data_IF_698076269463
#
_entry.id   IF_698076269463
#
_cell.length_a   1.000
_cell.length_b   1.000
_cell.length_c   1.000
_cell.angle_alpha   90.00
_cell.angle_beta   90.00
_cell.angle_gamma   90.00
#
_symmetry.space_group_name_H-M   'P 1'
#
loop_
_entity.id
_entity.type
_entity.pdbx_description
1 polymer ?
#
# COMPACT_ATOMS: atom_id res chain seq x y z
N UNK A 1 57.68 -2.18 10.50
CA UNK A 1 57.59 -1.23 9.03
C UNK A 1 56.39 -0.95 9.61
N UNK A 2 56.29 0.76 10.16
CA UNK A 2 55.11 1.41 10.19
C UNK A 2 54.30 1.13 9.16
N UNK A 3 53.36 0.79 9.28
CA UNK A 3 52.16 1.25 8.21
C UNK A 3 51.66 2.63 8.21
N UNK A 4 51.19 2.98 6.75
CA UNK A 4 50.82 4.16 6.47
C UNK A 4 49.24 4.23 7.58
N UNK A 5 48.80 5.52 7.52
CA UNK A 5 47.47 5.48 8.20
C UNK A 5 46.48 4.95 7.56
N UNK A 6 46.63 5.32 6.16
CA UNK A 6 45.98 4.94 5.27
C UNK A 6 45.41 3.74 4.47
N UNK A 7 46.69 2.75 4.99
CA UNK A 7 46.93 1.05 5.11
C UNK A 7 46.24 0.79 6.50
N UNK A 8 46.37 1.21 7.43
CA UNK A 8 46.06 0.63 8.73
C UNK A 8 44.64 0.72 8.60
N UNK A 9 43.83 2.21 7.95
CA UNK A 9 42.32 2.35 7.73
C UNK A 9 41.56 1.29 7.25
N UNK A 10 42.81 0.34 6.13
CA UNK A 10 41.64 -0.26 4.88
C UNK A 10 42.14 -1.25 5.51
N UNK A 11 42.86 -1.86 5.94
CA UNK A 11 43.18 -2.87 6.65
C UNK A 11 42.13 -3.43 8.01
N UNK A 12 41.80 -2.05 8.47
CA UNK A 12 40.79 -2.30 9.50
C UNK A 12 39.22 -2.75 9.17
N UNK A 13 39.45 -1.61 7.94
CA UNK A 13 37.46 -2.02 7.30
C UNK A 13 37.89 -3.48 6.90
N UNK A 14 38.38 -3.88 6.43
CA UNK A 14 38.32 -5.51 5.99
C UNK A 14 38.45 -6.52 7.02
N UNK A 15 39.36 -6.29 8.40
CA UNK A 15 38.95 -6.90 9.24
C UNK A 15 37.53 -6.79 9.85
N UNK A 16 36.73 -5.96 9.83
CA UNK A 16 35.57 -5.74 10.58
C UNK A 16 34.56 -6.25 9.74
N UNK A 17 35.01 -6.22 8.33
CA UNK A 17 33.98 -6.72 7.30
C UNK A 17 33.96 -8.53 7.12
N UNK A 18 35.37 -8.74 7.45
CA UNK A 18 35.00 -9.91 8.00
C UNK A 18 34.95 -10.60 9.01
N UNK A 19 34.93 -10.22 9.83
CA UNK A 19 34.35 -10.99 11.31
C UNK A 19 32.92 -10.42 11.61
N UNK A 20 32.39 -9.23 10.89
CA UNK A 20 30.84 -8.73 11.64
C UNK A 20 30.30 -9.78 10.10
N UNK A 21 30.69 -9.70 9.10
CA UNK A 21 29.67 -9.88 7.63
C UNK A 21 28.47 -9.21 6.90
N UNK A 22 27.42 -9.58 7.03
CA UNK A 22 26.32 -8.52 6.67
C UNK A 22 26.26 -7.89 7.80
N UNK A 23 26.12 -8.15 9.10
CA UNK A 23 25.98 -7.11 10.06
C UNK A 23 26.62 -5.66 9.82
N UNK A 24 28.08 -5.57 9.21
CA UNK A 24 28.80 -4.36 9.04
C UNK A 24 27.86 -3.46 8.05
N UNK A 25 27.61 -3.90 6.67
CA UNK A 25 26.86 -3.65 5.58
C UNK A 25 25.30 -3.70 5.89
N UNK A 26 24.56 -3.94 7.34
CA UNK A 26 23.45 -3.95 7.13
C UNK A 26 22.95 -2.25 7.47
N UNK A 27 21.90 -1.62 6.77
CA UNK A 27 21.13 -0.09 7.00
C UNK A 27 20.04 -0.76 7.52
N UNK A 28 19.49 0.12 8.27
CA UNK A 28 18.46 0.47 8.85
C UNK A 28 17.34 1.16 7.95
N UNK A 29 16.32 -0.06 7.21
CA UNK A 29 15.33 -0.06 6.59
C UNK A 29 14.08 1.27 6.97
N UNK A 30 13.54 2.31 5.59
CA UNK A 30 13.21 2.95 5.48
C UNK A 30 12.05 2.31 5.56
N UNK A 31 10.76 2.63 6.87
CA UNK A 31 9.60 1.60 6.43
C UNK A 31 8.51 2.82 6.84
N UNK A 32 7.84 2.74 5.72
CA UNK A 32 6.49 3.66 5.34
C UNK A 32 5.50 3.61 6.38
N UNK A 33 4.67 3.95 7.08
CA UNK A 33 3.23 3.77 7.65
C UNK A 33 2.18 3.40 6.68
N UNK A 34 2.22 2.09 6.41
CA UNK A 34 1.06 1.48 5.73
C UNK A 34 -0.50 0.89 6.08
N UNK A 35 -1.04 -0.17 5.25
CA UNK A 35 -1.73 -0.80 6.10
C UNK A 35 -1.24 -1.75 6.67
N UNK A 36 -1.93 -2.01 8.36
CA UNK A 36 -1.76 -3.03 9.12
C UNK A 36 -0.59 -2.38 10.28
N UNK A 37 -0.48 -3.18 11.25
CA UNK A 37 0.69 -3.14 11.93
C UNK A 37 1.78 -2.12 11.80
N UNK A 38 1.90 -0.91 12.05
CA UNK A 38 3.39 -0.07 12.04
C UNK A 38 3.98 -0.15 13.33
N UNK A 39 5.45 -0.90 13.14
CA UNK A 39 6.20 -0.67 14.10
C UNK A 39 7.40 -0.80 14.13
N UNK A 40 8.28 0.58 13.57
CA UNK A 40 9.44 0.53 12.87
C UNK A 40 10.46 0.65 14.01
N UNK A 41 10.34 0.53 15.16
CA UNK A 41 11.06 0.08 16.80
C UNK A 41 11.78 -1.06 16.87
N UNK A 42 11.12 -2.07 15.88
CA UNK A 42 11.76 -3.71 16.07
C UNK A 42 12.85 -3.45 15.14
N UNK A 43 13.29 -2.06 14.06
CA UNK A 43 14.84 -2.08 13.50
C UNK A 43 15.60 -1.64 13.90
N UNK A 44 15.00 -0.11 14.68
CA UNK A 44 16.11 0.80 15.79
C UNK A 44 16.51 -0.24 16.90
N UNK A 45 15.86 -0.96 17.46
CA UNK A 45 16.15 -1.56 18.60
C UNK A 45 16.95 -3.00 18.00
N UNK A 46 16.96 -3.37 16.87
CA UNK A 46 17.99 -4.05 16.10
C UNK A 46 19.23 -3.32 15.97
N UNK A 47 19.12 -2.42 15.29
CA UNK A 47 20.23 -1.54 14.54
C UNK A 47 21.23 -1.13 15.79
N UNK A 48 20.69 -0.38 17.02
CA UNK A 48 20.98 -0.27 18.03
C UNK A 48 22.18 -1.55 18.90
N UNK A 49 21.80 -2.17 19.39
CA UNK A 49 22.28 -3.69 18.95
C UNK A 49 23.29 -3.56 18.58
N UNK A 50 23.21 -3.59 17.17
CA UNK A 50 24.38 -4.30 16.43
C UNK A 50 25.39 -2.85 15.76
N UNK A 51 24.71 -1.18 15.92
CA UNK A 51 25.56 -0.64 16.16
C UNK A 51 26.70 -0.55 17.59
N UNK A 52 26.41 -1.30 18.73
CA UNK A 52 26.83 -1.26 19.86
C UNK A 52 27.91 -2.32 19.67
N UNK A 53 27.52 -3.63 19.18
CA UNK A 53 28.34 -4.67 18.40
C UNK A 53 29.27 -4.10 17.82
N UNK A 54 29.35 -3.53 17.04
CA UNK A 54 30.39 -3.05 15.86
C UNK A 54 31.42 -2.16 16.41
N UNK A 55 30.76 -1.52 17.07
CA UNK A 55 31.88 -0.43 18.82
C UNK A 55 32.69 -1.13 19.42
N UNK A 56 31.78 -2.25 20.14
CA UNK A 56 32.89 -3.19 20.89
C UNK A 56 33.88 -3.75 20.00
N UNK A 57 33.93 -4.41 18.76
CA UNK A 57 34.57 -5.18 17.91
C UNK A 57 35.87 -4.02 17.16
N UNK A 58 35.38 -2.41 17.21
CA UNK A 58 36.13 -1.64 16.78
C UNK A 58 37.36 -1.41 17.73
N UNK A 59 36.38 -1.04 19.01
CA UNK A 59 37.38 -0.44 20.27
C UNK A 59 38.38 -1.76 20.54
N UNK A 60 38.32 -3.00 20.39
CA UNK A 60 38.71 -4.24 20.47
C UNK A 60 39.91 -3.88 19.30
N UNK A 61 39.50 -3.68 17.99
CA UNK A 61 40.72 -3.21 16.64
C UNK A 61 41.62 -2.47 17.00
N UNK A 62 41.16 -1.42 17.87
CA UNK A 62 41.95 -0.27 17.68
C UNK A 62 42.83 -0.01 19.47
N UNK A 63 42.57 -1.18 20.45
CA UNK A 63 43.96 -1.54 21.19
C UNK A 63 44.81 -2.57 20.95
N UNK A 64 44.60 -2.73 19.69
CA UNK A 64 45.89 -3.97 19.23
C UNK A 64 46.52 -3.07 18.36
N UNK A 65 48.11 -3.54 18.62
CA UNK A 65 49.01 -2.73 17.66
C UNK A 65 49.13 -3.06 16.74
N UNK A 66 50.16 -2.29 15.84
CA UNK A 66 49.97 -2.65 14.25
C UNK A 66 50.48 -3.38 13.56
N UNK A 67 51.44 -4.32 14.53
CA UNK A 67 52.24 -5.64 14.06
C UNK A 67 51.09 -6.70 14.49
N UNK A 68 49.88 -6.85 15.49
CA UNK A 68 48.83 -7.59 15.37
C UNK A 68 48.08 -7.55 14.39
N UNK A 69 47.77 -6.43 14.14
CA UNK A 69 46.76 -5.94 12.91
C UNK A 69 47.05 -6.09 11.52
N UNK A 70 48.13 -6.57 11.43
CA UNK A 70 49.03 -6.80 10.25
C UNK A 70 49.16 -8.30 10.02
N UNK A 71 49.17 -8.71 11.08
CA UNK A 71 49.52 -10.38 10.82
C UNK A 71 47.53 -11.08 10.93
N UNK A 72 46.82 -10.45 11.53
CA UNK A 72 45.14 -10.46 11.31
C UNK A 72 45.11 -10.41 10.04
N UNK A 73 45.54 -9.49 9.25
CA UNK A 73 45.13 -8.86 8.10
C UNK A 73 45.63 -10.14 6.95
N UNK A 74 46.93 -10.47 7.56
CA UNK A 74 47.75 -11.92 6.63
C UNK A 74 46.94 -13.61 6.71
N UNK A 75 46.03 -13.80 5.12
CA UNK A 75 46.02 -14.49 5.36
C UNK A 75 46.62 -16.02 5.36
N UNK A 76 48.10 -16.24 5.02
CA UNK A 76 48.99 -16.88 5.65
C UNK A 76 49.10 -17.27 7.56
N UNK A 77 48.85 -16.43 8.05
CA UNK A 77 48.89 -16.27 9.45
C UNK A 77 48.35 -17.74 9.98
N UNK A 78 48.58 -18.56 10.48
CA UNK A 78 48.30 -19.99 10.50
C UNK A 78 47.26 -19.53 12.29
N UNK A 79 46.19 -20.67 12.33
CA UNK A 79 44.72 -20.55 12.66
C UNK A 79 45.02 -20.45 14.01
N UNK A 80 46.41 -20.99 14.60
CA UNK A 80 46.60 -21.61 15.86
C UNK A 80 47.33 -20.61 16.52
N UNK A 81 47.83 -20.01 15.94
CA UNK A 81 48.34 -18.43 16.41
C UNK A 81 47.54 -17.49 17.46
N UNK A 82 48.32 -17.50 18.95
CA UNK A 82 47.33 -16.84 19.64
C UNK A 82 46.47 -15.33 19.38
N UNK A 83 47.05 -14.68 18.71
CA UNK A 83 46.48 -13.11 18.44
C UNK A 83 44.70 -13.67 17.28
N UNK A 84 45.54 -14.52 16.65
CA UNK A 84 43.96 -14.60 15.52
C UNK A 84 42.90 -15.64 15.98
N UNK A 85 43.71 -16.32 17.16
CA UNK A 85 42.27 -17.55 17.97
C UNK A 85 41.90 -16.50 18.97
N UNK A 86 42.45 -15.40 19.57
CA UNK A 86 41.80 -14.43 20.16
C UNK A 86 40.86 -13.33 19.42
N UNK A 87 41.62 -12.84 18.35
CA UNK A 87 40.25 -12.65 17.38
C UNK A 87 38.93 -13.17 16.88
N UNK A 88 39.28 -14.09 16.93
CA UNK A 88 38.26 -15.62 16.32
C UNK A 88 37.12 -15.20 17.06
N UNK A 89 37.42 -15.76 18.74
CA UNK A 89 36.90 -15.99 19.66
C UNK A 89 35.86 -14.44 20.10
N UNK A 90 36.52 -13.71 20.32
CA UNK A 90 35.96 -12.10 20.61
C UNK A 90 34.78 -11.82 20.24
N UNK A 91 33.64 -11.90 20.99
CA UNK A 91 32.36 -11.42 20.25
C UNK A 91 31.48 -12.36 19.45
N UNK A 92 32.38 -13.96 19.42
CA UNK A 92 31.73 -14.60 18.62
C UNK A 92 30.25 -14.77 18.88
N UNK A 93 29.88 -15.51 19.60
CA UNK A 93 28.80 -15.71 20.33
C UNK A 93 27.34 -14.06 20.85
N UNK A 94 27.87 -13.25 20.65
CA UNK A 94 26.84 -12.20 20.18
C UNK A 94 26.56 -12.08 18.84
N UNK A 95 27.64 -12.11 17.92
CA UNK A 95 27.75 -11.93 16.39
C UNK A 95 26.74 -12.99 16.06
N UNK A 96 26.94 -14.39 17.01
CA UNK A 96 25.90 -15.80 16.70
C UNK A 96 24.34 -15.02 16.38
N UNK A 97 24.17 -14.73 17.85
CA UNK A 97 23.05 -14.26 18.03
C UNK A 97 22.15 -13.32 17.67
N UNK A 98 22.87 -12.28 17.15
CA UNK A 98 22.38 -10.89 16.46
C UNK A 98 22.11 -11.99 14.75
N UNK A 99 22.85 -12.94 14.36
CA UNK A 99 22.56 -13.26 13.23
C UNK A 99 21.59 -14.05 13.18
N UNK A 100 21.04 -14.91 14.33
CA UNK A 100 19.80 -15.72 14.44
C UNK A 100 18.55 -14.86 14.41
N UNK A 101 18.76 -13.50 15.62
CA UNK A 101 17.46 -12.45 15.57
C UNK A 101 17.64 -11.86 13.91
N UNK A 102 18.04 -12.02 13.41
CA UNK A 102 17.71 -11.19 12.33
C UNK A 102 16.33 -10.60 12.12
N UNK A 103 15.74 -9.60 11.94
CA UNK A 103 14.63 -9.31 12.22
C UNK A 103 14.09 -9.27 10.58
N UNK A 104 12.96 -10.10 9.75
CA UNK A 104 12.47 -10.38 8.24
C UNK A 104 12.35 -8.54 8.53
N UNK A 105 12.40 -8.62 6.93
CA UNK A 105 11.61 -7.31 6.28
C UNK A 105 10.56 -6.73 6.50
N UNK A 106 9.38 -7.52 6.87
CA UNK A 106 8.29 -7.45 7.46
C UNK A 106 7.92 -6.71 9.05
N UNK A 107 9.10 -7.09 10.24
CA UNK A 107 9.07 -7.50 11.37
C UNK A 107 8.07 -5.46 11.95
N UNK A 108 8.39 -4.63 10.78
CA UNK A 108 7.96 -2.99 11.26
C UNK A 108 6.37 -2.69 10.25
N UNK A 109 6.63 -4.15 9.60
CA UNK A 109 5.30 -3.32 9.31
C UNK A 109 5.40 -3.91 7.51
N UNK A 110 4.41 -3.83 6.60
CA UNK A 110 4.37 -3.98 4.98
C UNK A 110 5.08 -2.88 3.91
N UNK A 111 5.20 -1.70 4.69
CA UNK A 111 5.91 -0.62 3.81
C UNK A 111 7.24 -0.24 4.02
N UNK A 112 8.03 -1.36 3.26
CA UNK A 112 9.28 -1.40 3.26
C UNK A 112 9.32 -1.26 1.70
N UNK A 113 10.13 -0.12 1.23
CA UNK A 113 10.41 -0.09 -0.24
C UNK A 113 10.46 -0.67 -0.92
N UNK A 114 11.73 -1.58 -0.62
CA UNK A 114 12.85 -2.79 -1.75
C UNK A 114 11.07 -3.98 -1.98
N UNK A 115 10.25 -4.15 -0.88
CA UNK A 115 9.24 -5.13 -1.45
C UNK A 115 7.89 -4.32 -1.83
N UNK A 116 7.81 -3.20 -2.12
CA UNK A 116 6.41 -2.59 -2.29
C UNK A 116 6.38 -3.02 -3.95
N UNK A 117 4.51 -2.90 -3.90
CA UNK A 117 4.14 -3.81 -4.93
C UNK A 117 4.35 -2.36 -6.29
N UNK A 118 4.45 -2.95 -7.10
CA UNK A 118 4.64 -1.87 -8.84
C UNK A 118 3.14 -1.68 -9.59
N UNK A 119 2.26 -0.84 -8.08
CA UNK A 119 0.54 -0.64 -8.39
C UNK A 119 0.36 -0.31 -10.25
N UNK A 120 1.05 0.37 -10.89
CA UNK A 120 1.44 0.55 -12.08
C UNK A 120 0.98 -0.62 -13.20
N UNK A 121 1.81 -1.28 -12.61
CA UNK A 121 1.93 -2.79 -13.56
C UNK A 121 0.75 -3.58 -13.28
N UNK A 122 0.05 -3.60 -11.93
CA UNK A 122 -0.53 -4.35 -11.53
C UNK A 122 -2.09 -3.82 -11.90
N UNK A 123 -2.35 -2.83 -12.19
CA UNK A 123 -3.25 -1.53 -12.23
C UNK A 123 -4.02 -1.86 -13.47
N UNK A 124 -2.86 -2.47 -14.40
CA UNK A 124 -3.26 -2.87 -16.05
C UNK A 124 -3.91 -4.19 -15.98
N UNK A 125 -3.58 -5.00 -14.85
CA UNK A 125 -3.81 -6.66 -15.00
C UNK A 125 -5.63 -6.85 -15.00
N UNK A 126 -6.14 -7.25 -15.88
CA UNK A 126 -7.64 -8.08 -16.06
C UNK A 126 -8.52 -8.67 -14.85
N UNK A 127 -7.74 -9.29 -13.89
CA UNK A 127 -7.76 -10.28 -12.81
C UNK A 127 -6.63 -10.78 -12.04
N UNK A 128 -7.02 -10.65 -10.73
CA UNK A 128 -6.18 -10.97 -9.84
C UNK A 128 -6.65 -12.78 -8.92
N UNK A 129 -5.01 -13.04 -8.65
CA UNK A 129 -5.80 -14.23 -7.90
C UNK A 129 -6.25 -14.04 -6.18
N UNK A 130 -6.51 -14.63 -5.83
CA UNK A 130 -6.09 -14.43 -4.21
C UNK A 130 -5.68 -13.88 -3.53
N UNK A 131 -3.69 -14.39 -3.97
CA UNK A 131 -2.92 -14.21 -3.13
C UNK A 131 -2.34 -13.03 -3.87
N UNK A 132 -2.40 -12.37 -5.02
CA UNK A 132 -2.29 -11.40 -5.40
C UNK A 132 -3.28 -10.27 -5.03
N UNK A 133 -4.07 -10.49 -4.84
CA UNK A 133 -5.43 -9.50 -4.36
C UNK A 133 -4.90 -8.83 -2.54
N UNK A 134 -4.93 -10.35 -2.09
CA UNK A 134 -4.09 -9.83 -0.71
C UNK A 134 -2.64 -9.33 -0.41
N UNK A 135 -2.01 -9.60 -1.46
CA UNK A 135 -0.51 -8.90 -0.95
C UNK A 135 -0.55 -7.47 -1.74
N UNK A 136 -1.23 -7.10 -2.47
CA UNK A 136 -1.56 -5.73 -3.51
C UNK A 136 -2.31 -4.78 -2.22
N UNK A 137 -3.25 -5.19 -1.65
CA UNK A 137 -4.18 -4.91 -0.60
C UNK A 137 -3.24 -4.61 0.54
N UNK A 138 -2.12 -5.20 0.75
CA UNK A 138 -1.56 -4.45 1.72
C UNK A 138 -0.08 -3.91 1.33
N UNK A 139 -0.02 -3.93 0.01
CA UNK A 139 1.04 -2.74 -0.80
C UNK A 139 2.31 -3.65 -0.74
N UNK A 140 2.38 -5.17 -0.90
CA UNK A 140 3.35 -5.95 -0.85
C UNK A 140 3.59 -6.62 -2.50
N UNK A 141 4.42 -6.34 -3.30
CA UNK A 141 4.67 -7.00 -4.45
C UNK A 141 4.20 -8.92 -4.41
N UNK A 142 3.16 -9.33 -4.99
CA UNK A 142 3.16 -10.42 -5.06
C UNK A 142 4.46 -11.61 -5.31
N UNK A 143 5.64 -11.48 -6.01
CA UNK A 143 6.61 -12.05 -5.84
C UNK A 143 7.66 -12.38 -4.76
N UNK A 144 7.41 -11.56 -3.90
CA UNK A 144 8.56 -11.50 -2.26
C UNK A 144 7.59 -12.65 -0.85
N UNK A 145 6.09 -13.15 -1.46
CA UNK A 145 5.43 -13.87 -0.66
C UNK A 145 4.72 -14.54 -1.31
N UNK A 146 5.48 -15.95 -0.96
CA UNK A 146 4.64 -17.46 -2.09
C UNK A 146 3.34 -17.52 -1.19
N UNK A 147 2.71 -18.12 -1.50
CA UNK A 147 1.64 -18.78 -1.50
C UNK A 147 1.65 -20.19 -0.52
N UNK A 148 2.29 -20.62 -0.79
CA UNK A 148 2.91 -21.69 -0.18
C UNK A 148 3.35 -21.60 1.10
N UNK A 149 4.05 -20.66 1.17
CA UNK A 149 4.75 -19.65 2.80
C UNK A 149 3.49 -19.33 3.50
N UNK A 150 2.67 -18.51 2.69
CA UNK A 150 1.66 -17.90 3.56
C UNK A 150 0.62 -19.35 4.32
N UNK A 151 0.30 -20.12 3.04
CA UNK A 151 -0.49 -21.62 3.96
C UNK A 151 0.47 -22.42 5.22
N UNK A 152 2.02 -22.20 5.03
CA UNK A 152 3.03 -22.58 6.44
C UNK A 152 2.77 -22.09 7.24
N UNK A 153 2.90 -20.66 6.91
CA UNK A 153 2.14 -19.31 8.86
C UNK A 153 0.94 -20.12 8.75
N UNK A 154 0.02 -19.89 8.44
CA UNK A 154 -1.42 -20.26 8.68
C UNK A 154 -0.93 -21.97 10.05
N UNK A 155 -0.67 -22.66 9.28
CA UNK A 155 -0.37 -23.98 9.95
C UNK A 155 0.42 -23.66 11.25
N UNK A 156 1.62 -23.19 10.93
CA UNK A 156 2.07 -22.36 12.24
C UNK A 156 1.44 -21.83 13.06
N UNK A 157 0.44 -20.83 12.73
CA UNK A 157 -0.38 -20.05 13.97
C UNK A 157 -1.24 -21.24 14.57
N UNK A 158 -1.82 -22.05 13.72
CA UNK A 158 -3.12 -23.28 14.45
C UNK A 158 -2.18 -24.28 15.15
N UNK A 159 -0.78 -24.34 15.58
CA UNK A 159 -0.29 -25.40 16.15
C UNK A 159 0.12 -24.48 17.70
N UNK A 160 -0.46 -22.82 17.33
CA UNK A 160 -0.07 -22.42 18.50
C UNK A 160 1.60 -21.15 18.13
N UNK A 161 2.27 -21.82 17.05
CA UNK A 161 3.46 -20.81 17.10
C UNK A 161 3.19 -19.62 16.79
N UNK A 162 4.23 -18.52 17.63
CA UNK A 162 4.24 -17.32 17.48
C UNK A 162 4.72 -16.95 16.60
N UNK A 163 3.77 -16.03 15.65
CA UNK A 163 4.19 -14.95 14.62
C UNK A 163 4.31 -13.12 14.73
N UNK A 164 5.23 -12.41 14.07
CA UNK A 164 5.17 -11.65 13.84
C UNK A 164 3.47 -10.89 14.01
N UNK A 165 3.21 -9.69 14.54
CA UNK A 165 1.84 -9.27 14.16
C UNK A 165 1.58 -8.79 13.09
N UNK A 166 2.39 -7.90 11.94
CA UNK A 166 2.18 -8.04 10.41
C UNK A 166 1.82 -9.55 9.75
N UNK A 167 2.33 -10.72 10.06
CA UNK A 167 1.73 -11.57 9.49
C UNK A 167 0.20 -12.04 10.11
N UNK A 168 -0.02 -12.13 11.13
CA UNK A 168 -0.77 -12.46 11.70
C UNK A 168 -2.05 -11.88 11.39
N UNK A 169 -1.89 -10.26 10.93
CA UNK A 169 -2.70 -9.75 10.38
C UNK A 169 -2.79 -9.72 8.59
N UNK A 170 -1.98 -10.47 8.12
CA UNK A 170 -1.73 -10.82 6.55
C UNK A 170 -2.08 -12.20 6.98
N UNK A 171 -3.18 -13.06 7.70
CA UNK A 171 -3.52 -14.11 7.79
C UNK A 171 -5.05 -13.86 8.13
N UNK A 172 -5.46 -13.24 8.72
CA UNK A 172 -6.97 -12.36 8.44
C UNK A 172 -6.98 -11.66 7.89
N UNK A 173 -6.29 -11.22 6.83
CA UNK A 173 -6.43 -10.29 5.66
C UNK A 173 -6.97 -11.38 4.45
N UNK A 174 -6.14 -12.55 5.07
CA UNK A 174 -6.37 -13.34 3.28
C UNK A 174 -7.59 -14.21 3.89
N UNK A 175 -8.07 -14.63 5.00
CA UNK A 175 -9.24 -15.49 5.54
C UNK A 175 -10.60 -14.50 5.10
N UNK A 176 -10.31 -13.11 4.97
CA UNK A 176 -11.73 -12.55 4.66
C UNK A 176 -11.77 -12.16 3.46
N UNK A 177 -10.84 -12.52 2.62
CA UNK A 177 -10.69 -12.35 1.00
C UNK A 177 -11.06 -13.81 0.31
N UNK A 178 -10.27 -14.99 1.25
CA UNK A 178 -10.86 -16.34 0.69
C UNK A 178 -12.57 -16.61 1.06
N UNK A 179 -12.88 -15.76 1.80
CA UNK A 179 -13.87 -16.31 2.38
C UNK A 179 -15.45 -15.90 1.46
N UNK A 180 -14.71 -13.94 0.87
CA UNK A 180 -15.96 -13.62 -0.62
C UNK A 180 -15.22 -14.31 -1.72
N UNK A 181 -13.90 -14.27 -2.21
CA UNK A 181 -13.65 -15.12 -3.27
C UNK A 181 -13.37 -16.38 -3.33
N UNK A 182 -14.27 -17.47 -2.97
CA UNK A 182 -13.98 -18.94 -2.94
C UNK A 182 -13.91 -19.29 -4.17
N UNK A 183 -12.34 -19.47 -4.34
CA UNK A 183 -11.66 -20.62 -5.27
C UNK A 183 -12.23 -21.78 -5.40
N UNK A 184 -13.42 -22.06 -6.35
CA UNK A 184 -13.84 -23.07 -6.47
C UNK A 184 -12.94 -23.60 -7.57
N UNK A 185 -12.02 -24.56 -7.76
CA UNK A 185 -10.56 -25.27 -8.38
C UNK A 185 -9.46 -24.46 -8.69
N UNK A 186 -8.51 -24.85 -9.67
CA UNK A 186 -7.33 -24.08 -9.79
C UNK A 186 -7.61 -22.91 -11.01
N UNK A 187 -7.38 -21.41 -10.96
CA UNK A 187 -7.62 -20.57 -11.89
C UNK A 187 -8.51 -19.85 -11.22
N UNK A 188 -9.90 -20.12 -10.22
CA UNK A 188 -10.18 -18.69 -9.79
C UNK A 188 -9.50 -17.30 -10.13
N UNK A 189 -10.47 -16.82 -10.42
CA UNK A 189 -9.74 -15.35 -10.90
C UNK A 189 -10.92 -13.85 -10.34
N UNK A 190 -10.26 -12.90 -9.27
CA UNK A 190 -10.94 -12.10 -9.00
C UNK A 190 -10.88 -11.03 -9.88
N UNK A 191 -12.18 -10.58 -10.18
CA UNK A 191 -12.28 -9.36 -11.25
C UNK A 191 -11.86 -7.75 -10.23
N UNK A 192 -10.80 -7.07 -10.95
CA UNK A 192 -10.85 -6.25 -9.89
C UNK A 192 -11.88 -5.10 -9.93
N UNK A 193 -12.90 -5.02 -10.22
CA UNK A 193 -13.87 -3.61 -10.24
C UNK A 193 -14.76 -4.92 -9.31
N UNK A 194 -14.56 -5.97 -8.97
CA UNK A 194 -15.99 -6.60 -7.85
C UNK A 194 -14.64 -6.74 -7.02
N UNK A 195 -13.64 -7.05 -6.99
CA UNK A 195 -12.26 -6.90 -5.75
C UNK A 195 -12.72 -5.56 -4.53
N UNK A 196 -12.90 -4.51 -5.65
CA UNK A 196 -12.61 -2.78 -5.17
C UNK A 196 -14.35 -2.50 -4.74
N UNK A 197 -14.99 -2.81 -5.34
CA UNK A 197 -16.55 -2.65 -4.90
C UNK A 197 -16.73 -3.62 -3.46
N UNK A 198 -16.25 -4.41 -3.55
CA UNK A 198 -16.63 -5.67 -1.84
C UNK A 198 -15.37 -4.93 -0.94
N UNK A 199 -14.43 -4.50 -1.16
CA UNK A 199 -13.65 -3.59 -0.03
C UNK A 199 -14.11 -2.31 0.05
N UNK A 200 -14.81 -1.58 -0.49
CA UNK A 200 -15.22 -0.62 -0.48
C UNK A 200 -16.64 -0.84 0.74
N UNK A 201 -17.14 -1.67 0.20
CA UNK A 201 -18.75 -1.99 0.87
C UNK A 201 -18.28 -2.59 1.99
N UNK A 202 -17.28 -3.31 2.77
CA UNK A 202 -16.57 -3.85 3.90
C UNK A 202 -15.84 -2.67 4.68
N UNK A 203 -15.72 -1.93 4.07
CA UNK A 203 -14.23 -0.54 4.12
C UNK A 203 -13.08 -1.53 5.05
N UNK A 204 -12.71 -2.49 3.75
CA UNK A 204 -11.07 -3.22 3.70
C UNK A 204 -10.50 -2.24 3.70
N UNK A 205 -9.51 -2.03 4.53
CA UNK A 205 -8.37 -1.15 5.11
C UNK A 205 -7.52 -1.21 3.54
N UNK A 206 -6.92 -0.86 2.62
CA UNK A 206 -6.34 -1.12 1.34
C UNK A 206 -5.08 0.09 0.88
N UNK A 207 -4.01 -0.27 0.75
CA UNK A 207 -2.74 0.66 0.39
C UNK A 207 -3.71 1.96 -0.19
N UNK A 208 -3.63 2.77 -0.07
CA UNK A 208 -3.53 3.76 -0.82
C UNK A 208 -3.17 3.79 -2.10
N UNK A 209 -2.61 3.83 -2.59
CA UNK A 209 -1.73 3.87 -3.80
C UNK A 209 -2.40 2.45 -4.76
N UNK A 210 -2.87 1.67 -4.42
CA UNK A 210 -3.92 0.59 -4.82
C UNK A 210 -5.11 0.64 -5.65
N UNK A 211 -5.24 1.77 -4.29
CA UNK A 211 -6.83 2.51 -4.56
C UNK A 211 -6.99 3.07 -5.66
N UNK A 212 -6.17 4.42 -5.47
CA UNK A 212 -5.70 5.14 -6.60
C UNK A 212 -5.43 4.83 -7.91
N UNK A 213 -4.94 4.13 -7.77
CA UNK A 213 -4.32 3.52 -9.65
C UNK A 213 -5.97 2.88 -10.15
N UNK A 214 -6.36 2.26 -9.43
CA UNK A 214 -8.07 1.41 -9.94
C UNK A 214 -9.17 2.18 -10.11
N UNK A 215 -9.10 3.05 -9.35
CA UNK A 215 -9.86 4.70 -9.82
C UNK A 215 -9.53 5.21 -11.06
N UNK A 216 -8.46 5.40 -10.82
CA UNK A 216 -8.14 6.34 -12.25
C UNK A 216 -7.87 5.45 -13.59
N UNK A 217 -7.76 4.24 -13.50
CA UNK A 217 -7.79 3.31 -14.67
C UNK A 217 -8.98 3.42 -15.25
N UNK A 218 -10.17 3.04 -14.38
CA UNK A 218 -11.95 3.32 -14.75
C UNK A 218 -11.97 4.43 -15.13
N UNK A 219 -11.51 5.66 -14.77
CA UNK A 219 -11.37 7.34 -15.41
C UNK A 219 -10.86 7.07 -16.66
N UNK A 220 -9.64 6.38 -16.81
CA UNK A 220 -8.92 6.88 -18.51
C UNK A 220 -9.21 5.79 -19.53
N UNK A 221 -9.66 4.30 -19.30
CA UNK A 221 -11.01 3.55 -20.38
C UNK A 221 -12.61 4.17 -20.32
N UNK A 222 -12.60 5.17 -19.49
CA UNK A 222 -13.83 6.01 -19.38
C UNK A 222 -13.10 6.89 -20.00
N UNK A 223 -13.04 7.27 -21.66
CA UNK A 223 -12.83 8.30 -22.64
C UNK A 223 -14.31 8.91 -22.03
N UNK A 224 -14.28 10.28 -21.72
CA UNK A 224 -15.71 11.14 -21.29
C UNK A 224 -16.79 11.32 -22.42
N UNK A 225 -16.75 10.03 -23.09
CA UNK A 225 -18.42 10.04 -24.09
C UNK A 225 -19.35 11.12 -23.34
N UNK A 226 -18.99 12.04 -23.15
CA UNK A 226 -20.42 13.15 -22.55
C UNK A 226 -21.76 12.57 -23.35
N UNK A 227 -21.79 11.06 -23.42
CA UNK A 227 -22.97 9.98 -23.81
C UNK A 227 -22.50 8.74 -23.35
N UNK A 228 -22.51 9.48 -21.98
CA UNK A 228 -23.35 7.88 -20.96
C UNK A 228 -24.81 8.42 -20.85
N UNK A 229 -25.32 8.00 -21.85
CA UNK A 229 -26.53 8.62 -22.13
C UNK A 229 -27.72 7.96 -21.06
N UNK A 230 -28.72 8.84 -20.47
CA UNK A 230 -29.35 9.03 -19.43
C UNK A 230 -30.18 7.59 -19.39
N UNK A 231 -29.90 6.81 -20.74
CA UNK A 231 -30.39 4.90 -20.33
C UNK A 231 -30.24 4.53 -19.63
N UNK A 232 -29.21 4.06 -19.21
CA UNK A 232 -28.23 3.12 -18.02
C UNK A 232 -28.91 3.46 -16.57
N UNK A 233 -29.40 4.64 -16.22
CA UNK A 233 -30.44 4.66 -15.25
C UNK A 233 -31.24 3.64 -15.09
N UNK A 234 -31.61 2.95 -13.78
CA UNK A 234 -32.60 2.32 -13.79
C UNK A 234 -34.20 3.20 -13.89
N UNK A 235 -34.87 2.73 -14.75
CA UNK A 235 -36.08 3.59 -14.97
C UNK A 235 -36.78 4.23 -14.11
N UNK A 236 -36.71 3.54 -13.01
CA UNK A 236 -37.53 3.97 -11.57
C UNK A 236 -36.75 5.33 -11.00
N UNK A 237 -35.31 5.15 -10.93
CA UNK A 237 -34.56 6.28 -10.17
C UNK A 237 -34.83 7.23 -11.11
N UNK A 238 -34.68 7.25 -12.45
CA UNK A 238 -34.48 8.02 -13.00
C UNK A 238 -35.74 8.56 -13.00
N UNK A 239 -36.96 8.61 -13.13
CA UNK A 239 -38.21 8.91 -12.95
C UNK A 239 -38.37 9.77 -11.49
N UNK A 240 -37.98 9.16 -10.84
CA UNK A 240 -37.97 9.73 -9.17
C UNK A 240 -36.96 11.34 -9.45
N UNK A 241 -35.87 10.74 -10.05
CA UNK A 241 -35.35 12.62 -10.31
C UNK A 241 -35.60 13.31 -10.33
N UNK A 242 -36.63 13.06 -12.17
CA UNK A 242 -37.13 14.12 -12.66
C UNK A 242 -37.88 14.47 -11.90
N UNK A 243 -38.67 13.74 -11.16
CA UNK A 243 -40.37 14.08 -10.33
C UNK A 243 -39.58 15.59 -9.24
N UNK A 244 -38.45 15.21 -8.58
CA UNK A 244 -37.88 16.01 -7.78
C UNK A 244 -37.38 17.15 -8.35
N UNK A 245 -36.81 17.37 -9.68
CA UNK A 245 -36.12 18.11 -10.48
C UNK A 245 -37.59 19.07 -10.87
N UNK A 246 -38.53 18.73 -11.49
CA UNK A 246 -40.06 19.31 -11.58
C UNK A 246 -40.44 19.69 -10.59
N UNK A 247 -40.49 19.39 -9.19
CA UNK A 247 -41.00 19.50 -7.87
C UNK A 247 -39.98 20.84 -7.67
N UNK A 248 -38.56 21.09 -7.45
CA UNK A 248 -37.64 22.27 -7.48
C UNK A 248 -37.64 22.99 -8.15
N UNK A 249 -37.57 22.71 -9.26
CA UNK A 249 -37.96 23.78 -10.61
C UNK A 249 -39.22 24.70 -10.17
N UNK A 250 -40.58 23.94 -10.14
CA UNK A 250 -41.80 24.77 -10.31
C UNK A 250 -41.82 25.60 -8.64
N UNK A 251 -41.65 24.85 -7.72
CA UNK A 251 -41.78 25.43 -6.23
C UNK A 251 -41.01 26.35 -5.70
N UNK A 252 -39.72 26.42 -5.89
CA UNK A 252 -38.28 26.77 -5.63
C UNK A 252 -38.32 28.34 -6.74
N UNK A 253 -38.06 27.92 -7.57
CA UNK A 253 -37.95 28.74 -8.98
C UNK A 253 -38.81 29.41 -9.84
N UNK A 254 -40.30 29.09 -9.77
CA UNK A 254 -41.28 29.44 -10.15
C UNK A 254 -42.03 28.96 -11.84
N UNK A 255 -40.79 27.49 -11.81
CA UNK A 255 -41.04 27.50 -13.19
C UNK A 255 -42.13 27.38 -13.80
N UNK A 256 -42.92 27.76 -14.70
CA UNK A 256 -43.77 27.06 -15.60
C UNK A 256 -43.36 26.60 -16.70
N UNK A 257 -44.28 25.21 -17.09
CA UNK A 257 -43.92 24.15 -17.95
C UNK A 257 -44.43 24.58 -19.58
N UNK A 258 -45.79 25.87 -19.15
CA UNK A 258 -46.31 26.39 -20.18
C UNK A 258 -45.56 27.42 -21.20
N UNK A 259 -44.70 27.90 -20.39
CA UNK A 259 -44.09 29.30 -20.94
C UNK A 259 -43.63 28.98 -22.44
N UNK A 260 -43.64 29.96 -23.22
CA UNK A 260 -42.70 29.75 -24.25
C UNK A 260 -41.24 30.00 -24.16
N UNK A 261 -40.89 30.75 -23.24
CA UNK A 261 -39.58 31.38 -22.62
C UNK A 261 -40.01 31.92 -21.13
N UNK A 262 -38.54 30.93 -20.60
CA UNK A 262 -38.16 31.00 -18.99
C UNK A 262 -36.97 31.56 -18.50
N UNK A 263 -37.00 32.13 -17.70
CA UNK A 263 -34.98 32.52 -16.70
C UNK A 263 -34.97 32.36 -16.16
N UNK A 264 -35.70 30.78 -15.41
CA UNK A 264 -35.40 29.88 -15.15
C UNK A 264 -34.30 29.15 -15.25
N UNK A 265 -34.00 28.77 -16.26
CA UNK A 265 -32.62 28.12 -16.98
C UNK A 265 -31.72 29.01 -16.43
N UNK A 266 -31.36 30.13 -16.38
CA UNK A 266 -30.66 30.98 -16.08
C UNK A 266 -29.96 31.38 -14.67
N UNK A 267 -31.22 31.13 -13.84
CA UNK A 267 -31.23 30.95 -12.01
C UNK A 267 -30.56 30.21 -11.75
N UNK A 268 -31.10 28.94 -12.35
CA UNK A 268 -30.71 27.63 -11.98
C UNK A 268 -29.00 27.33 -12.43
N UNK A 269 -28.55 27.91 -13.40
CA UNK A 269 -27.14 27.71 -14.06
C UNK A 269 -26.27 29.14 -12.77
N UNK A 270 -26.72 30.34 -12.57
CA UNK A 270 -26.33 31.00 -11.57
C UNK A 270 -26.31 30.54 -10.18
N UNK A 271 -27.20 30.14 -9.86
CA UNK A 271 -27.15 29.67 -8.29
C UNK A 271 -26.13 28.34 -8.38
N UNK A 272 -26.40 27.78 -9.08
CA UNK A 272 -25.53 26.05 -8.82
C UNK A 272 -23.83 27.00 -9.25
N UNK A 273 -23.41 27.83 -9.66
CA UNK A 273 -22.38 28.15 -10.13
C UNK A 273 -21.64 28.99 -8.77
N UNK A 274 -22.49 29.52 -7.73
CA UNK A 274 -22.45 30.08 -6.85
C UNK A 274 -21.95 28.83 -5.65
N UNK A 275 -22.33 27.55 -5.81
CA UNK A 275 -21.93 26.62 -5.32
C UNK A 275 -20.79 25.97 -5.74
N UNK A 276 -20.12 26.33 -6.57
CA UNK A 276 -19.10 25.57 -7.62
C UNK A 276 -19.75 24.57 -8.04
N UNK A 277 -20.50 24.34 -8.97
CA UNK A 277 -21.36 23.50 -9.55
C UNK A 277 -21.34 24.15 -11.27
N UNK A 278 -20.40 23.66 -12.06
CA UNK A 278 -20.43 24.42 -13.60
C UNK A 278 -21.63 23.47 -14.05
N UNK A 279 -22.57 24.19 -14.66
CA UNK A 279 -23.86 24.06 -15.22
C UNK A 279 -23.95 24.34 -16.62
N UNK A 280 -24.58 23.85 -18.04
CA UNK A 280 -24.87 24.57 -18.97
C UNK A 280 -26.48 25.05 -18.95
N UNK A 281 -27.08 25.77 -19.68
CA UNK A 281 -28.03 26.14 -19.79
C UNK A 281 -28.66 25.27 -20.70
N UNK A 282 -28.09 24.44 -21.69
CA UNK A 282 -28.54 23.48 -22.25
C UNK A 282 -28.53 22.31 -21.56
N UNK A 283 -28.21 21.97 -20.97
CA UNK A 283 -28.13 20.95 -19.85
C UNK A 283 -29.30 21.07 -19.09
N UNK A 284 -29.47 22.45 -17.93
CA UNK A 284 -30.49 22.59 -17.26
C UNK A 284 -31.99 22.78 -18.20
N UNK A 285 -31.76 23.16 -19.31
CA UNK A 285 -32.92 23.02 -20.48
C UNK A 285 -33.77 21.96 -20.63
N UNK A 286 -32.55 20.91 -21.04
CA UNK A 286 -33.00 19.65 -21.18
C UNK A 286 -33.39 18.56 -20.53
N UNK A 287 -32.78 18.82 -19.20
CA UNK A 287 -33.38 18.30 -17.55
C UNK A 287 -34.83 18.51 -17.43
N UNK A 288 -35.56 20.10 -17.80
CA UNK A 288 -36.25 20.92 -17.43
C UNK A 288 -37.49 19.97 -18.11
N UNK A 289 -37.11 20.67 -19.46
CA UNK A 289 -38.26 19.69 -20.97
C UNK A 289 -38.29 18.16 -20.24
N UNK A 290 -37.15 17.45 -19.87
CA UNK A 290 -37.68 15.66 -19.32
C UNK A 290 -38.43 15.57 -18.42
N UNK A 291 -38.24 16.78 -16.89
CA UNK A 291 -39.31 16.38 -16.11
C UNK A 291 -40.50 17.12 -16.29
N UNK A 292 -41.08 17.85 -17.15
CA UNK A 292 -42.17 18.67 -17.10
C UNK A 292 -43.00 17.31 -17.79
N UNK A 293 -42.43 16.28 -18.26
CA UNK A 293 -43.08 15.00 -18.98
C UNK A 293 -43.93 14.43 -17.27
N UNK A 294 -43.25 14.53 -16.06
CA UNK A 294 -43.79 13.99 -15.20
C UNK A 294 -44.65 14.91 -14.20
N UNK A 295 -45.02 15.84 -14.82
CA UNK A 295 -45.72 16.76 -13.99
C UNK A 295 -47.55 16.12 -14.85
N UNK A 296 -48.89 16.61 -14.29
CA UNK A 296 -49.55 16.20 -14.97
C UNK A 296 -50.12 17.71 -15.58
N UNK A 297 -51.13 16.96 -16.82
CA UNK A 297 -51.35 18.05 -17.47
C UNK A 297 -52.67 19.06 -17.31
N UNK A 298 -53.20 18.22 -16.24
CA UNK A 298 -54.21 19.33 -15.19
C UNK A 298 -53.78 19.91 -14.39
N UNK A 299 -52.27 19.99 -14.32
CA UNK A 299 -51.56 21.16 -12.99
C UNK A 299 -51.75 22.80 -13.92
N UNK A 300 -52.11 23.16 -12.52
CA UNK A 300 -52.39 24.85 -12.63
C UNK A 300 -51.36 25.38 -11.38
N UNK A 301 -50.62 26.13 -11.77
CA UNK A 301 -49.81 27.04 -11.26
C UNK A 301 -50.88 27.71 -10.20
N UNK A 302 -50.26 27.43 -8.67
CA UNK A 302 -51.37 28.40 -7.42
C UNK A 302 -50.76 29.82 -7.73
N UNK A 303 -51.97 30.24 -8.75
CA UNK A 303 -51.66 31.84 -8.25
C UNK A 303 -52.01 32.52 -6.68
N UNK A 304 -50.66 32.45 -6.10
CA UNK A 304 -50.60 33.21 -5.10
C UNK A 304 -50.13 34.39 -5.34
#
# INVERSE_FOLDING_TARGET
>A
MKLNESSRGLAFQNLLKQKLGWLFEWELPTIVETVGPHDPSKFADFDEKRLALVKRVQDYLADLSDEVVDKLSDPETPSDDDDKSNWLRHEREAIRQMQKFNPPWYAGGFGHENYRADFEYWAQMSSFTNHEALLLSLGVEPKHFREEEVMNMQSQLERGDTLWLPLVYLLRRREQIERQFRSYGRGHKIDPKEFFEWAHYVQLDMHPEFHSHFVSTGKAQATPNANETDENLDPRVRSSMLKIIATMAVAGYTYNPRDKKSDVTSDIVNDASKLGISLTDDTVRKYLKLSTKMISKDWKPNNS
#
